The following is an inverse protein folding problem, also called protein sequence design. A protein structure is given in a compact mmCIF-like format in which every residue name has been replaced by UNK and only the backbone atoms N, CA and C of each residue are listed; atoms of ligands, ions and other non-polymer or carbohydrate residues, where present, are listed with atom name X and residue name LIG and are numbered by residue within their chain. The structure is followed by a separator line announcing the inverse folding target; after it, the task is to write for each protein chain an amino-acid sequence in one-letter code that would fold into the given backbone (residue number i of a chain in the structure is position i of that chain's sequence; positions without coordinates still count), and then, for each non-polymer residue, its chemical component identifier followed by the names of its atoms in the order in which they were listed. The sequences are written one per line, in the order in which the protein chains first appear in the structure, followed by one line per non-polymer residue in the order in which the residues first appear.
data_IF_969919065938
#
_entry.id   IF_969919065938
#
_cell.length_a   1.000
_cell.length_b   1.000
_cell.length_c   1.000
_cell.angle_alpha   90.00
_cell.angle_beta   90.00
_cell.angle_gamma   90.00
#
_symmetry.space_group_name_H-M   'P 1'
#
loop_
_entity.id
_entity.type
_entity.pdbx_description
1 polymer ?
#
# COMPACT_ATOMS: atom_id res chain seq x y z
N UNK A 1 -10.79 -33.54 43.68
CA UNK A 1 -9.28 -33.83 43.19
C UNK A 1 -8.26 -34.05 43.71
N UNK A 2 -7.12 -35.26 43.65
CA UNK A 2 -6.48 -36.18 43.68
C UNK A 2 -4.69 -35.27 44.08
N UNK A 3 -4.55 -33.80 43.54
CA UNK A 3 -3.70 -33.30 43.42
C UNK A 3 -2.56 -33.31 45.15
N UNK A 4 -3.88 -33.26 46.18
CA UNK A 4 -2.75 -33.54 47.17
C UNK A 4 -3.08 -34.63 48.19
N UNK A 5 -4.21 -35.02 47.71
CA UNK A 5 -4.94 -37.07 48.16
C UNK A 5 -3.63 -37.15 49.28
N UNK A 6 -3.45 -37.80 50.70
CA UNK A 6 -2.12 -38.31 51.01
C UNK A 6 -2.66 -39.65 50.45
N UNK A 7 -3.83 -40.15 50.19
CA UNK A 7 -3.91 -41.44 50.09
C UNK A 7 -3.86 -41.75 47.87
N UNK A 8 -3.42 -41.02 47.56
CA UNK A 8 -3.41 -41.23 46.23
C UNK A 8 -2.46 -42.17 45.46
N UNK A 9 -1.53 -42.42 46.13
CA UNK A 9 -0.89 -43.82 46.09
C UNK A 9 -1.39 -45.55 46.56
N UNK A 10 -2.22 -45.71 47.05
CA UNK A 10 -3.08 -47.10 47.50
C UNK A 10 -4.70 -47.10 46.58
N UNK A 11 -5.04 -45.52 46.50
CA UNK A 11 -6.22 -45.52 45.88
C UNK A 11 -6.42 -46.20 44.93
N UNK A 12 -7.37 -46.95 45.09
CA UNK A 12 -8.16 -48.35 43.65
C UNK A 12 -9.16 -47.48 42.89
N UNK A 13 -9.58 -46.03 43.58
CA UNK A 13 -10.93 -45.41 42.74
C UNK A 13 -10.13 -44.24 41.48
N UNK A 14 -10.62 -44.28 40.53
CA UNK A 14 -10.48 -43.04 39.36
C UNK A 14 -10.16 -42.01 40.27
N UNK A 15 -8.75 -41.32 39.33
CA UNK A 15 -7.80 -40.59 40.21
C UNK A 15 -7.85 -39.35 39.03
N UNK A 16 -8.52 -38.17 39.91
CA UNK A 16 -8.75 -36.67 38.91
C UNK A 16 -8.01 -35.71 39.57
N UNK A 17 -6.84 -35.36 38.75
CA UNK A 17 -5.83 -34.42 39.07
C UNK A 17 -6.15 -32.96 38.13
N UNK A 18 -6.11 -32.23 39.18
CA UNK A 18 -6.34 -30.47 38.32
C UNK A 18 -4.93 -30.28 37.75
N UNK A 19 -4.51 -30.37 36.65
CA UNK A 19 -3.50 -29.41 35.58
C UNK A 19 -4.08 -28.07 35.37
N UNK A 20 -3.44 -26.97 35.91
CA UNK A 20 -3.84 -25.65 35.50
C UNK A 20 -4.06 -25.36 33.56
N UNK A 21 -3.22 -25.96 33.63
CA UNK A 21 -2.69 -25.38 31.86
C UNK A 21 -3.57 -26.31 30.82
N UNK A 22 -4.11 -27.24 30.84
CA UNK A 22 -5.45 -28.32 30.63
C UNK A 22 -6.28 -27.36 31.08
N UNK A 23 -6.90 -27.11 32.22
CA UNK A 23 -7.68 -26.02 32.80
C UNK A 23 -8.01 -25.17 31.82
N UNK A 24 -6.52 -24.60 31.44
CA UNK A 24 -7.04 -23.19 30.57
C UNK A 24 -6.91 -23.20 29.38
N UNK A 25 -6.13 -24.28 28.63
CA UNK A 25 -6.76 -24.51 27.20
C UNK A 25 -8.11 -25.25 27.25
N UNK A 26 -9.08 -25.98 28.14
CA UNK A 26 -10.31 -26.18 27.82
C UNK A 26 -11.19 -25.12 28.10
N UNK A 27 -10.94 -24.02 28.94
CA UNK A 27 -11.27 -23.37 28.82
C UNK A 27 -11.45 -22.03 28.26
N UNK A 28 -10.20 -21.78 27.48
CA UNK A 28 -10.10 -21.03 26.14
C UNK A 28 -11.22 -21.62 24.69
N UNK A 29 -10.85 -23.46 24.83
CA UNK A 29 -11.59 -23.85 23.53
C UNK A 29 -13.38 -23.91 23.68
N UNK A 30 -13.59 -23.48 25.17
CA UNK A 30 -15.34 -24.01 25.37
C UNK A 30 -15.54 -21.98 25.23
N UNK A 31 -14.80 -21.04 25.14
CA UNK A 31 -15.09 -19.72 25.32
C UNK A 31 -14.91 -19.69 23.55
N UNK A 32 -13.91 -20.24 22.85
CA UNK A 32 -14.15 -20.20 21.50
C UNK A 32 -15.01 -20.71 20.85
N UNK A 33 -15.56 -22.01 21.17
CA UNK A 33 -16.46 -22.53 20.43
C UNK A 33 -17.59 -21.96 21.20
N UNK A 34 -18.00 -21.32 21.91
CA UNK A 34 -19.30 -20.80 22.60
C UNK A 34 -19.65 -19.26 21.90
N UNK A 35 -18.77 -18.81 21.23
CA UNK A 35 -18.48 -17.51 20.25
C UNK A 35 -18.31 -17.60 18.77
N UNK A 36 -18.12 -19.06 17.99
CA UNK A 36 -17.74 -19.87 16.89
C UNK A 36 -19.46 -19.28 16.26
N UNK A 37 -20.30 -19.40 16.75
CA UNK A 37 -21.73 -18.95 15.78
C UNK A 37 -22.04 -17.83 14.63
N UNK A 38 -22.51 -18.04 13.95
CA UNK A 38 -23.04 -17.53 12.83
C UNK A 38 -24.03 -16.33 13.60
N UNK A 39 -24.07 -15.25 14.02
CA UNK A 39 -25.27 -14.30 14.93
C UNK A 39 -26.05 -14.14 14.24
N UNK A 40 -26.03 -13.46 12.94
CA UNK A 40 -26.65 -12.87 11.66
C UNK A 40 -26.81 -14.00 11.17
N UNK A 41 -28.75 -13.75 10.98
CA UNK A 41 -29.34 -14.98 10.34
C UNK A 41 -30.55 -15.00 9.54
N UNK A 42 -30.82 -15.47 8.28
CA UNK A 42 -31.87 -15.19 7.47
C UNK A 42 -31.55 -13.94 6.71
N UNK A 43 -33.11 -13.17 6.54
CA UNK A 43 -32.58 -12.46 5.36
C UNK A 43 -31.13 -11.32 5.66
N UNK A 44 -31.22 -10.66 6.65
CA UNK A 44 -30.51 -9.81 6.91
C UNK A 44 -28.43 -10.52 6.57
N UNK A 45 -28.76 -11.56 6.95
CA UNK A 45 -27.08 -12.61 6.65
C UNK A 45 -27.15 -12.55 4.99
N UNK A 46 -28.38 -12.89 4.36
CA UNK A 46 -28.45 -12.28 2.49
C UNK A 46 -28.31 -11.52 2.10
N UNK A 47 -28.24 -9.95 2.60
CA UNK A 47 -28.51 -8.79 2.44
C UNK A 47 -27.10 -8.47 2.45
N UNK A 48 -26.72 -8.80 3.92
CA UNK A 48 -24.64 -8.65 3.91
C UNK A 48 -24.26 -9.57 3.14
N UNK A 49 -24.19 -10.57 2.58
CA UNK A 49 -23.85 -11.42 1.97
C UNK A 49 -23.29 -10.78 0.74
N UNK A 50 -24.19 -10.48 0.01
CA UNK A 50 -24.50 -9.86 -1.32
C UNK A 50 -23.69 -8.61 -1.56
N UNK A 51 -24.17 -7.69 -0.61
CA UNK A 51 -23.21 -6.25 -0.51
C UNK A 51 -21.68 -6.68 -0.30
N UNK A 52 -21.32 -7.61 0.66
CA UNK A 52 -19.64 -7.82 0.60
C UNK A 52 -19.34 -8.32 -0.66
N UNK A 53 -19.95 -9.25 -0.71
CA UNK A 53 -19.83 -9.74 -2.80
C UNK A 53 -19.35 -9.12 -3.66
N UNK A 54 -20.40 -8.09 -3.70
CA UNK A 54 -20.05 -7.26 -4.86
C UNK A 54 -19.44 -6.59 -4.30
N UNK A 55 -18.96 -5.48 -3.66
CA UNK A 55 -17.87 -5.06 -3.31
C UNK A 55 -16.42 -5.28 -3.48
N UNK A 56 -16.59 -6.97 -2.77
CA UNK A 56 -15.16 -7.79 -2.84
C UNK A 56 -14.76 -7.71 -4.02
N UNK A 57 -15.84 -8.08 -5.49
CA UNK A 57 -15.88 -8.44 -6.46
C UNK A 57 -15.11 -7.64 -7.34
N UNK A 58 -15.65 -6.19 -7.37
CA UNK A 58 -14.78 -5.15 -7.00
C UNK A 58 -13.45 -4.71 -7.25
N UNK A 59 -13.16 -5.76 -6.40
CA UNK A 59 -11.38 -5.80 -5.61
C UNK A 59 -11.68 -4.83 -4.73
N UNK A 60 -12.93 -4.27 -4.21
CA UNK A 60 -12.45 -3.62 -2.33
C UNK A 60 -11.46 -4.57 -1.58
N UNK A 61 -10.85 -3.82 -0.97
CA UNK A 61 -10.20 -4.56 0.55
C UNK A 61 -11.31 -4.56 1.59
N UNK A 62 -11.23 -5.59 2.45
CA UNK A 62 -12.25 -5.35 3.60
C UNK A 62 -12.17 -3.93 4.43
N UNK A 63 -10.47 -3.71 4.60
CA UNK A 63 -10.57 -2.39 5.13
C UNK A 63 -11.45 -0.75 4.90
N UNK A 64 -11.70 -1.17 3.22
CA UNK A 64 -12.03 0.35 2.26
C UNK A 64 -13.43 0.04 2.75
N UNK A 65 -13.76 -1.49 2.68
CA UNK A 65 -15.63 -1.56 2.35
C UNK A 65 -15.86 -0.93 4.39
N UNK A 66 -14.82 -1.59 5.47
CA UNK A 66 -15.79 -1.17 6.91
C UNK A 66 -15.02 0.38 7.21
N UNK A 67 -14.37 0.82 6.57
CA UNK A 67 -13.56 2.13 6.37
C UNK A 67 -15.07 2.98 6.20
N UNK A 68 -15.53 2.52 5.43
CA UNK A 68 -16.91 3.36 5.14
C UNK A 68 -17.81 2.69 5.59
N UNK A 69 -18.57 1.60 5.48
CA UNK A 69 -20.11 1.03 6.27
C UNK A 69 -19.86 0.62 7.17
N UNK A 70 -18.75 0.96 8.02
CA UNK A 70 -18.42 -0.44 9.20
C UNK A 70 -19.47 -0.12 10.17
N UNK A 71 -20.15 0.98 10.53
CA UNK A 71 -21.05 1.42 11.41
C UNK A 71 -21.94 1.04 11.10
N UNK A 72 -22.38 0.83 9.98
CA UNK A 72 -23.69 0.06 9.18
C UNK A 72 -23.94 -1.75 9.14
N UNK A 73 -22.79 -2.22 9.18
CA UNK A 73 -22.58 -3.43 8.56
C UNK A 73 -23.23 -4.42 10.13
N UNK A 74 -23.64 -5.64 10.13
CA UNK A 74 -24.10 -6.33 11.16
C UNK A 74 -22.65 -7.18 12.41
N UNK A 75 -21.88 -6.58 11.29
CA UNK A 75 -21.03 -7.78 12.25
C UNK A 75 -19.21 -7.20 12.15
N UNK A 76 -18.24 -7.06 13.12
CA UNK A 76 -17.26 -6.32 12.97
C UNK A 76 -16.57 -7.17 11.33
N UNK A 77 -15.36 -6.30 11.31
CA UNK A 77 -14.20 -7.26 10.10
C UNK A 77 -14.00 -8.39 10.60
N UNK A 78 -13.46 -8.82 11.54
CA UNK A 78 -13.05 -9.93 12.47
C UNK A 78 -13.86 -10.97 12.34
N UNK A 79 -14.80 -10.12 12.58
CA UNK A 79 -16.02 -11.22 12.25
C UNK A 79 -16.66 -11.83 10.77
N UNK A 80 -16.54 -10.75 9.74
CA UNK A 80 -16.64 -11.17 9.06
C UNK A 80 -15.03 -12.66 8.18
N UNK A 81 -13.93 -11.90 8.67
CA UNK A 81 -13.28 -12.74 7.91
C UNK A 81 -13.54 -14.71 8.69
N UNK A 82 -14.33 -14.41 10.17
CA UNK A 82 -14.68 -16.26 10.31
C UNK A 82 -15.45 -16.59 9.43
N UNK A 83 -16.65 -15.69 9.11
CA UNK A 83 -17.67 -15.96 8.26
C UNK A 83 -16.82 -16.83 7.09
N UNK A 84 -15.95 -15.75 6.49
CA UNK A 84 -15.80 -16.22 4.58
C UNK A 84 -14.61 -17.33 5.23
N UNK A 85 -13.98 -17.68 6.59
CA UNK A 85 -13.26 -18.92 6.61
C UNK A 85 -13.96 -19.84 6.71
N UNK A 86 -15.36 -20.11 7.27
CA UNK A 86 -16.25 -21.20 7.81
C UNK A 86 -17.00 -21.01 6.40
N UNK A 87 -16.80 -20.59 5.70
CA UNK A 87 -17.62 -20.97 3.98
C UNK A 87 -18.77 -20.28 4.25
N UNK A 88 -19.37 -19.80 5.32
CA UNK A 88 -21.03 -19.02 5.66
C UNK A 88 -21.45 -17.96 4.32
N UNK A 89 -20.28 -17.35 3.71
CA UNK A 89 -20.03 -16.20 2.78
C UNK A 89 -19.82 -16.86 1.45
N UNK A 90 -20.51 -16.06 0.22
CA UNK A 90 -20.47 -16.59 -0.56
C UNK A 90 -19.31 -16.42 -1.66
N UNK A 91 -18.18 -14.84 -0.70
CA UNK A 91 -17.20 -14.80 -1.21
C UNK A 91 -16.20 -16.08 -0.57
N UNK A 92 -14.97 -16.39 -1.07
CA UNK A 92 -13.92 -17.41 -0.63
C UNK A 92 -12.92 -16.55 -0.25
N UNK A 93 -12.10 -17.11 0.60
CA UNK A 93 -10.43 -16.87 0.83
C UNK A 93 -9.46 -16.82 -0.60
N UNK A 94 -10.10 -17.27 -1.68
CA UNK A 94 -9.42 -17.22 -2.79
C UNK A 94 -9.83 -15.96 -3.35
N UNK A 95 -10.63 -15.48 -3.19
CA UNK A 95 -11.30 -13.97 -3.45
C UNK A 95 -10.66 -12.56 -2.49
N UNK A 96 -10.16 -12.84 -1.78
CA UNK A 96 -9.53 -12.43 -0.78
C UNK A 96 -7.95 -12.11 -1.06
N UNK A 97 -7.70 -10.49 -1.58
CA UNK A 97 -6.58 -10.04 -1.91
C UNK A 97 -4.92 -10.90 -1.16
N UNK A 98 -5.01 -10.55 -0.03
CA UNK A 98 -3.65 -11.12 0.79
C UNK A 98 -3.86 -12.38 1.87
N UNK A 99 -5.25 -13.32 1.73
CA UNK A 99 -5.04 -14.45 2.08
C UNK A 99 -4.57 -15.72 1.62
N UNK A 100 -4.31 -15.83 0.59
CA UNK A 100 -3.53 -16.33 -0.36
C UNK A 100 -2.57 -15.94 -0.66
N UNK A 101 -1.70 -16.33 -0.20
CA UNK A 101 0.54 -16.12 -0.15
C UNK A 101 1.15 -17.27 -0.75
N UNK A 102 1.78 -17.08 -2.18
CA UNK A 102 2.75 -17.79 -2.29
C UNK A 102 4.08 -17.88 -1.57
N UNK A 103 4.61 -19.10 -1.16
CA UNK A 103 5.57 -19.09 -0.67
C UNK A 103 6.92 -18.44 -1.19
N UNK A 104 7.44 -17.95 -0.42
CA UNK A 104 8.81 -16.75 -1.15
C UNK A 104 10.30 -17.49 -1.48
N UNK A 105 10.21 -17.60 -2.67
CA UNK A 105 11.27 -18.46 -3.10
C UNK A 105 12.42 -17.89 -2.05
N UNK A 106 13.35 -18.41 -2.11
CA UNK A 106 14.60 -18.06 -1.35
C UNK A 106 15.59 -17.43 -2.11
N UNK A 107 15.93 -15.96 -1.77
CA UNK A 107 16.66 -14.86 -2.76
C UNK A 107 18.13 -15.62 -3.03
N UNK A 108 18.64 -15.26 -4.49
CA UNK A 108 19.92 -15.50 -4.42
C UNK A 108 21.07 -14.20 -3.72
N UNK A 109 21.97 -14.61 -3.82
CA UNK A 109 22.78 -13.30 -2.38
C UNK A 109 22.73 -12.43 -3.94
N UNK A 110 22.61 -11.10 -2.95
CA UNK A 110 22.41 -10.22 -4.13
C UNK A 110 24.10 -9.83 -4.37
N UNK A 111 24.34 -9.31 -5.95
CA UNK A 111 25.47 -8.91 -6.45
C UNK A 111 25.54 -7.01 -5.27
N UNK A 112 27.33 -7.19 -4.87
CA UNK A 112 27.37 -5.58 -4.16
C UNK A 112 26.84 -4.72 -5.77
N UNK A 113 26.59 -3.90 -5.21
CA UNK A 113 25.92 -2.67 -6.14
C UNK A 113 27.14 -1.79 -5.71
N UNK A 114 27.71 -0.99 -7.08
CA UNK A 114 29.18 -0.34 -6.97
C UNK A 114 28.51 1.09 -6.66
N UNK A 115 29.52 1.56 -5.87
CA UNK A 115 29.25 2.98 -5.33
C UNK A 115 29.09 3.96 -6.82
N UNK A 116 27.88 4.77 -6.90
CA UNK A 116 27.75 5.77 -7.93
C UNK A 116 28.50 7.34 -7.22
N UNK A 117 28.81 7.71 -8.28
CA UNK A 117 29.61 9.53 -8.14
C UNK A 117 28.45 10.45 -7.46
N UNK A 118 27.11 9.87 -8.37
CA UNK A 118 25.58 10.83 -8.19
C UNK A 118 25.32 10.74 -6.62
N UNK A 119 26.02 10.09 -5.92
CA UNK A 119 25.36 9.84 -4.19
C UNK A 119 26.00 10.68 -3.23
N UNK A 120 27.25 10.99 -4.16
CA UNK A 120 28.40 12.19 -2.93
C UNK A 120 27.15 13.52 -2.25
N UNK A 121 27.27 13.50 -0.82
CA UNK A 121 26.04 13.92 -0.49
C UNK A 121 24.83 14.12 -0.64
N UNK A 122 23.98 12.97 -1.15
CA UNK A 122 22.90 12.49 -1.05
C UNK A 122 22.73 10.58 -0.66
N UNK A 123 22.83 10.69 0.38
CA UNK A 123 23.07 9.18 1.14
C UNK A 123 21.69 9.25 1.82
N UNK A 124 21.25 8.03 1.95
CA UNK A 124 20.34 8.29 3.35
C UNK A 124 20.47 8.58 4.45
N UNK A 125 21.87 9.07 5.30
CA UNK A 125 22.40 9.81 6.07
C UNK A 125 22.15 11.07 6.23
N UNK A 126 22.48 11.60 4.87
CA UNK A 126 22.42 12.90 4.14
C UNK A 126 21.02 13.30 4.34
N UNK A 127 20.30 13.03 4.09
CA UNK A 127 18.64 12.60 4.07
C UNK A 127 18.14 12.80 5.25
N UNK A 128 18.37 11.96 5.94
CA UNK A 128 17.88 11.73 7.78
C UNK A 128 18.46 13.04 8.19
N UNK A 129 19.70 13.73 8.24
CA UNK A 129 20.02 14.87 8.76
C UNK A 129 19.88 16.13 7.78
N UNK A 130 19.38 15.96 6.96
CA UNK A 130 18.42 16.99 6.05
C UNK A 130 16.71 17.27 6.41
N UNK A 131 16.30 16.08 6.53
CA UNK A 131 14.84 16.48 7.44
C UNK A 131 14.95 16.43 8.73
N UNK A 132 15.91 16.53 9.15
CA UNK A 132 16.12 16.48 11.18
C UNK A 132 16.43 18.16 11.05
N UNK A 133 16.87 18.66 10.07
CA UNK A 133 17.04 20.07 9.94
C UNK A 133 15.69 20.70 9.14
N UNK A 134 15.02 20.55 8.45
CA UNK A 134 13.82 20.79 7.94
C UNK A 134 12.60 19.83 7.98
N UNK A 135 12.14 20.04 9.23
CA UNK A 135 11.23 18.88 9.60
C UNK A 135 9.63 19.23 8.76
N UNK A 136 9.19 21.10 8.48
CA UNK A 136 7.87 20.61 7.73
C UNK A 136 8.03 20.95 6.52
N UNK A 137 9.17 20.22 5.96
CA UNK A 137 9.33 19.97 4.50
C UNK A 137 8.41 18.79 3.76
N UNK A 138 7.92 18.45 2.68
CA UNK A 138 7.28 17.53 2.34
C UNK A 138 8.24 16.40 1.60
N UNK A 139 8.21 15.35 1.92
CA UNK A 139 8.83 14.43 1.59
C UNK A 139 7.82 13.52 0.73
N UNK A 140 8.42 13.26 -0.67
CA UNK A 140 8.13 12.57 -1.37
C UNK A 140 9.13 11.01 -1.77
N UNK A 141 8.35 9.95 -1.83
CA UNK A 141 9.28 8.47 -2.42
C UNK A 141 8.66 8.34 -3.54
N UNK A 142 10.07 8.20 -4.58
CA UNK A 142 9.92 8.19 -5.78
C UNK A 142 10.41 6.16 -5.83
N UNK A 143 10.32 5.99 -7.06
CA UNK A 143 10.16 4.78 -7.78
C UNK A 143 9.77 4.33 -9.17
N UNK A 144 10.47 3.23 -9.75
CA UNK A 144 10.08 2.54 -11.12
C UNK A 144 9.22 1.11 -11.06
N UNK A 145 7.97 1.15 -11.63
CA UNK A 145 7.17 -0.23 -11.66
C UNK A 145 7.63 -0.61 -13.50
N UNK A 146 7.89 -1.65 -12.90
CA UNK A 146 8.15 -2.42 -14.76
C UNK A 146 7.36 -3.44 -14.88
N UNK A 147 6.80 -3.26 -16.13
CA UNK A 147 6.01 -4.44 -16.42
C UNK A 147 6.75 -6.18 -17.02
N UNK A 148 6.59 -7.35 -17.64
CA UNK A 148 7.17 -8.48 -17.95
C UNK A 148 8.40 -7.95 -19.00
N UNK A 149 8.26 -6.98 -19.53
CA UNK A 149 8.98 -6.53 -20.86
C UNK A 149 10.43 -5.69 -20.25
N UNK A 150 11.57 -6.32 -20.90
CA UNK A 150 13.16 -5.90 -19.98
C UNK A 150 13.03 -3.97 -20.79
N UNK A 151 13.07 -4.02 -21.96
CA UNK A 151 12.55 -2.83 -22.57
C UNK A 151 11.36 -2.67 -22.75
N UNK A 152 10.31 -1.37 -22.94
CA UNK A 152 9.61 -0.92 -22.32
C UNK A 152 8.62 -0.06 -21.60
N UNK A 153 7.69 0.48 -22.25
CA UNK A 153 7.21 1.10 -21.11
C UNK A 153 7.10 0.48 -19.65
N UNK A 154 7.64 1.74 -18.50
CA UNK A 154 7.64 2.10 -17.08
C UNK A 154 6.64 2.59 -16.33
N UNK A 155 6.09 2.75 -15.25
CA UNK A 155 5.47 3.77 -14.39
C UNK A 155 6.17 4.26 -13.46
N UNK A 156 6.65 5.32 -13.47
CA UNK A 156 7.23 6.16 -12.29
C UNK A 156 6.35 6.57 -11.61
N UNK A 157 6.64 5.90 -10.07
CA UNK A 157 5.55 6.34 -8.99
C UNK A 157 6.18 7.68 -8.51
N UNK A 158 5.23 8.34 -7.39
CA UNK A 158 5.76 9.20 -6.74
C UNK A 158 4.28 9.31 -5.52
N UNK A 159 5.27 9.18 -4.31
CA UNK A 159 4.19 8.79 -3.24
C UNK A 159 4.79 10.52 -1.87
N UNK A 160 3.60 10.88 -1.52
CA UNK A 160 3.66 11.86 -0.40
C UNK A 160 3.34 11.25 0.59
N UNK A 161 4.83 11.47 1.45
CA UNK A 161 4.44 10.56 2.66
C UNK A 161 3.60 10.85 3.81
N UNK A 162 3.29 11.82 3.47
CA UNK A 162 2.51 12.85 4.41
C UNK A 162 0.63 12.54 4.52
N UNK A 163 0.96 12.67 3.20
CA UNK A 163 -0.88 12.61 2.54
C UNK A 163 -1.34 11.22 2.18
N UNK A 164 -0.39 10.27 1.58
CA UNK A 164 -0.37 8.68 1.09
C UNK A 164 -1.08 8.89 -0.87
N UNK A 165 -1.16 10.53 -1.03
CA UNK A 165 -1.34 10.70 -2.19
C UNK A 165 0.14 10.04 -3.27
N UNK A 166 -0.23 8.65 -4.23
CA UNK A 166 0.77 8.63 -5.05
C UNK A 166 0.43 8.83 -6.52
N UNK A 167 1.35 9.91 -7.14
CA UNK A 167 1.41 10.06 -8.71
C UNK A 167 1.77 8.83 -9.70
N UNK A 168 1.49 8.40 -10.59
CA UNK A 168 1.52 7.93 -11.55
C UNK A 168 2.12 8.33 -13.02
N UNK A 169 2.80 8.03 -13.67
CA UNK A 169 3.19 8.63 -15.10
C UNK A 169 3.88 7.87 -15.96
N UNK A 170 3.15 7.36 -17.07
CA UNK A 170 4.00 6.04 -17.83
C UNK A 170 4.88 6.68 -18.21
N UNK A 171 5.87 6.70 -18.51
CA UNK A 171 6.89 6.54 -19.29
C UNK A 171 7.63 5.58 -20.41
N UNK A 172 7.91 6.15 -21.59
CA UNK A 172 8.10 4.92 -22.95
C UNK A 172 9.12 4.29 -22.70
N UNK A 173 10.13 4.40 -21.69
CA UNK A 173 11.48 3.43 -21.08
C UNK A 173 11.66 4.12 -19.77
N UNK A 174 12.46 2.96 -19.09
CA UNK A 174 13.56 3.20 -17.86
C UNK A 174 14.47 4.48 -18.09
N UNK A 175 14.56 5.20 -18.55
CA UNK A 175 15.99 5.78 -19.27
C UNK A 175 16.26 6.77 -18.26
N UNK A 176 17.19 7.38 -17.45
CA UNK A 176 17.19 8.74 -16.94
C UNK A 176 17.23 10.13 -17.43
N UNK A 177 17.04 10.24 -18.89
CA UNK A 177 16.90 11.30 -19.85
C UNK A 177 15.05 11.10 -19.67
N UNK A 178 14.80 10.03 -19.68
CA UNK A 178 13.42 9.83 -19.65
C UNK A 178 12.48 10.68 -18.58
N UNK A 179 13.30 10.80 -17.34
CA UNK A 179 12.65 10.77 -16.18
C UNK A 179 13.18 12.18 -16.09
N UNK A 180 14.42 12.66 -16.29
CA UNK A 180 14.55 13.87 -16.32
C UNK A 180 13.20 15.28 -16.97
N UNK A 181 13.46 14.54 -18.26
CA UNK A 181 11.83 15.34 -19.26
C UNK A 181 10.87 15.45 -18.21
N UNK A 182 10.69 13.91 -17.90
CA UNK A 182 8.88 14.25 -16.91
C UNK A 182 9.44 15.80 -15.88
N UNK A 183 10.43 15.70 -15.41
CA UNK A 183 10.60 16.79 -14.31
C UNK A 183 10.74 18.26 -15.14
N UNK A 184 10.95 18.36 -15.99
CA UNK A 184 10.91 19.69 -16.83
C UNK A 184 9.60 19.49 -17.28
N UNK A 185 8.92 18.52 -17.57
CA UNK A 185 7.45 18.86 -17.87
C UNK A 185 6.52 19.03 -16.99
N UNK A 186 7.02 18.68 -15.99
CA UNK A 186 6.06 18.97 -14.48
C UNK A 186 6.51 19.96 -13.91
N UNK A 187 7.94 20.63 -14.13
CA UNK A 187 8.21 22.07 -13.58
C UNK A 187 7.79 23.42 -14.60
N UNK A 188 7.62 22.88 -15.58
CA UNK A 188 7.03 24.07 -17.04
C UNK A 188 5.56 23.66 -16.59
N UNK A 189 4.32 22.95 -16.47
CA UNK A 189 3.44 22.70 -16.33
C UNK A 189 3.23 23.31 -15.22
N UNK A 190 3.74 23.08 -13.68
CA UNK A 190 3.14 23.97 -12.24
C UNK A 190 4.03 24.93 -11.60
N UNK A 191 5.12 25.35 -12.74
CA UNK A 191 6.05 26.63 -12.21
C UNK A 191 6.41 25.87 -11.52
N UNK A 192 8.28 27.02 -11.11
CA UNK A 192 9.23 26.29 -10.50
C UNK A 192 8.97 26.37 -9.13
N UNK A 193 8.29 27.79 -8.14
CA UNK A 193 7.49 27.45 -6.62
C UNK A 193 6.71 26.34 -6.63
N UNK A 194 5.90 25.87 -7.04
CA UNK A 194 4.77 24.81 -7.24
C UNK A 194 5.39 23.44 -6.97
N UNK A 195 6.61 23.19 -8.44
CA UNK A 195 6.78 22.47 -7.82
C UNK A 195 8.02 22.11 -7.05
N UNK A 196 8.84 23.43 -6.02
CA UNK A 196 9.36 23.51 -5.24
C UNK A 196 8.73 22.94 -4.09
N UNK A 197 7.35 23.38 -4.04
CA UNK A 197 6.52 23.16 -2.47
C UNK A 197 6.31 22.22 -2.75
N UNK A 198 5.31 21.13 -3.98
CA UNK A 198 5.49 19.66 -4.13
C UNK A 198 6.44 18.83 -3.53
N UNK A 199 7.70 18.85 -4.17
CA UNK A 199 8.74 18.13 -4.22
C UNK A 199 10.09 18.78 -3.42
N UNK A 200 10.20 19.24 -2.60
CA UNK A 200 11.31 19.91 -1.86
C UNK A 200 12.18 18.94 -1.81
N UNK A 201 11.45 17.75 -0.90
CA UNK A 201 12.59 16.25 -0.59
C UNK A 201 12.40 15.10 -1.27
N UNK A 202 12.95 14.40 -2.69
CA UNK A 202 12.77 13.47 -3.01
C UNK A 202 13.88 12.13 -2.74
N UNK A 203 13.00 11.17 -1.93
CA UNK A 203 13.84 9.80 -1.59
C UNK A 203 13.69 8.94 -2.78
N UNK A 204 14.90 8.20 -3.08
CA UNK A 204 14.95 7.13 -4.16
C UNK A 204 15.68 6.17 -4.10
N UNK A 205 15.56 5.14 -4.82
CA UNK A 205 16.51 3.92 -4.86
C UNK A 205 17.85 4.13 -5.74
N UNK A 206 18.37 3.27 -5.70
CA UNK A 206 19.98 3.71 -6.42
C UNK A 206 19.42 2.23 -8.36
N UNK A 207 18.37 2.81 -8.58
CA UNK A 207 18.27 2.57 -10.19
C UNK A 207 18.67 3.62 -10.80
N UNK A 208 19.08 2.89 -12.69
CA UNK A 208 20.04 3.75 -13.21
C UNK A 208 19.12 4.52 -13.81
N UNK A 209 17.39 4.50 -13.75
CA UNK A 209 17.05 5.62 -14.06
C UNK A 209 16.84 6.89 -13.33
N UNK A 210 17.42 6.73 -12.28
CA UNK A 210 17.83 8.02 -11.32
C UNK A 210 19.39 8.61 -11.24
N UNK A 211 20.54 8.18 -12.21
CA UNK A 211 21.23 8.47 -11.91
C UNK A 211 22.20 10.12 -12.34
N UNK A 212 20.83 10.77 -13.01
CA UNK A 212 21.27 11.91 -13.36
C UNK A 212 20.91 12.96 -12.36
N UNK A 213 21.17 13.12 -11.21
CA UNK A 213 20.47 13.63 -9.81
C UNK A 213 20.82 15.10 -10.11
N UNK A 214 21.87 15.72 -10.63
CA UNK A 214 22.12 17.18 -11.06
C UNK A 214 20.93 17.87 -12.04
N UNK A 215 20.37 16.81 -12.65
CA UNK A 215 19.41 17.16 -14.25
C UNK A 215 18.25 17.33 -13.23
N UNK A 216 18.06 16.44 -11.98
CA UNK A 216 16.59 15.91 -11.50
C UNK A 216 16.40 17.06 -10.35
N UNK A 217 17.72 17.79 -9.78
CA UNK A 217 17.81 18.84 -8.63
C UNK A 217 17.64 20.18 -9.34
N UNK A 218 18.17 20.22 -10.67
CA UNK A 218 18.31 21.81 -11.20
C UNK A 218 17.84 21.76 -12.61
N UNK A 219 17.60 23.04 -13.08
CA UNK A 219 17.06 23.40 -14.37
C UNK A 219 18.01 23.58 -14.88
N UNK A 220 18.02 23.20 -16.34
CA UNK A 220 18.86 23.92 -17.17
C UNK A 220 19.58 25.52 -17.39
N UNK A 221 18.48 26.09 -16.34
CA UNK A 221 19.08 27.69 -15.91
C UNK A 221 19.76 27.59 -14.66
N UNK A 222 19.97 26.75 -14.40
CA UNK A 222 21.06 26.58 -13.03
C UNK A 222 20.08 26.46 -11.46
N UNK A 223 18.95 27.18 -11.43
CA UNK A 223 17.87 27.09 -10.96
C UNK A 223 17.63 25.18 -9.98
N UNK A 224 17.50 25.52 -8.70
CA UNK A 224 17.26 24.42 -7.78
C UNK A 224 16.00 24.58 -7.73
N UNK A 225 15.02 23.12 -8.39
CA UNK A 225 13.99 22.59 -7.97
C UNK A 225 13.87 22.01 -6.57
N UNK A 226 14.80 20.74 -6.55
CA UNK A 226 13.99 19.74 -5.30
C UNK A 226 15.38 19.43 -4.61
N UNK A 227 15.75 18.78 -4.06
CA UNK A 227 16.66 17.80 -3.04
C UNK A 227 16.48 16.32 -3.43
N UNK A 228 17.55 15.95 -3.74
CA UNK A 228 17.23 14.16 -4.13
C UNK A 228 18.09 13.46 -2.98
N UNK A 229 17.92 12.35 -2.53
CA UNK A 229 18.40 11.71 -1.97
C UNK A 229 18.32 10.00 -2.15
N UNK A 230 19.14 9.38 -1.98
CA UNK A 230 18.85 7.51 -2.43
C UNK A 230 19.33 6.84 -1.24
N UNK A 231 18.50 5.67 -1.42
CA UNK A 231 18.12 4.73 -0.03
C UNK A 231 19.64 3.91 -0.54
N UNK A 232 19.97 3.55 0.83
CA UNK A 232 21.30 2.47 0.95
C UNK A 232 20.77 1.19 0.11
N UNK A 233 21.71 0.50 -0.35
CA UNK A 233 21.85 -0.44 -1.14
C UNK A 233 20.75 -1.81 -0.52
N UNK A 234 19.65 -2.24 -1.40
CA UNK A 234 19.15 -3.82 -0.59
C UNK A 234 18.15 -3.46 0.46
N UNK A 235 18.39 -2.04 1.07
CA UNK A 235 17.75 -1.31 1.94
C UNK A 235 16.24 -0.90 1.96
N UNK A 236 15.37 -1.83 1.11
CA UNK A 236 14.12 -1.70 1.10
C UNK A 236 13.11 -0.60 1.71
N UNK A 237 13.12 -1.35 3.00
CA UNK A 237 12.32 -0.82 4.38
C UNK A 237 12.62 1.06 4.24
N UNK A 238 13.29 1.90 4.36
CA UNK A 238 13.84 3.23 4.22
C UNK A 238 12.81 3.61 2.96
N UNK A 239 11.88 2.71 2.23
CA UNK A 239 10.50 3.48 1.23
C UNK A 239 9.62 2.81 1.67
N UNK A 240 9.43 2.18 2.76
CA UNK A 240 8.16 1.18 3.55
C UNK A 240 6.74 1.62 2.77
N UNK A 241 6.61 3.11 2.66
CA UNK A 241 5.32 3.41 2.73
C UNK A 241 5.27 3.41 1.23
N UNK A 242 6.10 3.49 -0.22
CA UNK A 242 6.03 3.51 -1.32
C UNK A 242 5.78 1.93 -1.71
N UNK A 243 6.12 1.11 -0.77
CA UNK A 243 6.31 -0.52 -1.14
C UNK A 243 5.05 -0.72 -0.67
N UNK A 244 4.33 -0.71 0.09
CA UNK A 244 2.90 -0.87 0.79
C UNK A 244 1.93 -0.78 -0.72
N UNK A 245 1.71 1.29 -1.36
CA UNK A 245 1.37 1.39 -1.87
C UNK A 245 1.72 0.75 -3.72
N UNK A 246 2.62 0.38 -3.62
CA UNK A 246 2.98 -0.42 -5.01
C UNK A 246 2.11 -1.64 -5.08
N UNK A 247 1.39 -2.69 -3.76
CA UNK A 247 0.68 -3.51 -3.83
C UNK A 247 -0.67 -3.02 -4.67
N UNK A 248 -1.48 -2.20 -4.37
CA UNK A 248 -2.80 -1.71 -5.35
C UNK A 248 -2.35 -1.51 -6.63
N UNK A 249 -1.40 -0.81 -7.40
CA UNK A 249 -1.20 -1.25 -8.60
C UNK A 249 -0.91 -2.41 -8.84
N UNK A 250 -0.36 -3.45 -8.30
CA UNK A 250 -0.53 -4.66 -8.04
C UNK A 250 -1.45 -5.71 -8.40
N UNK A 251 -2.61 -5.07 -8.03
CA UNK A 251 -3.92 -5.58 -7.78
C UNK A 251 -4.91 -5.43 -9.30
N UNK A 252 -4.44 -4.03 -9.86
CA UNK A 252 -4.87 -3.95 -11.47
C UNK A 252 -3.82 -4.33 -12.37
N UNK A 253 -3.00 -3.91 -12.24
CA UNK A 253 -1.58 -4.79 -12.54
C UNK A 253 -0.65 -5.75 -12.09
N UNK A 254 -1.07 -6.93 -12.38
CA UNK A 254 -0.15 -8.17 -12.32
C UNK A 254 1.23 -7.86 -12.70
N UNK A 255 1.66 -8.93 -11.43
CA UNK A 255 3.21 -9.38 -11.96
C UNK A 255 3.62 -9.91 -12.99
N UNK A 256 4.07 -9.28 -14.31
CA UNK A 256 4.28 -10.42 -15.37
C UNK A 256 3.27 -9.47 -16.70
N UNK A 257 2.84 -8.77 -15.99
CA UNK A 257 1.78 -7.68 -17.34
C UNK A 257 2.94 -7.33 -18.01
N UNK A 258 2.49 -6.92 -19.50
CA UNK A 258 3.03 -5.83 -20.33
C UNK A 258 2.38 -4.49 -19.90
N UNK A 259 2.84 -3.31 -20.26
CA UNK A 259 2.88 -2.18 -20.14
C UNK A 259 2.29 -1.66 -21.58
N UNK A 260 2.29 -1.91 -22.53
CA UNK A 260 2.46 -1.48 -23.80
C UNK A 260 0.50 -1.32 -24.12
N UNK A 261 0.13 -1.71 -23.82
CA UNK A 261 -1.43 -1.14 -24.00
C UNK A 261 -2.11 -0.28 -23.07
N UNK A 262 -0.75 0.32 -22.05
CA UNK A 262 -1.15 1.46 -20.96
C UNK A 262 -0.88 2.79 -21.92
N UNK A 263 -1.89 3.76 -21.29
CA UNK A 263 -1.84 5.44 -22.10
C UNK A 263 -2.37 5.94 -20.49
N UNK A 264 -1.77 7.51 -20.80
CA UNK A 264 -2.12 8.49 -19.72
C UNK A 264 -3.32 7.49 -19.47
N UNK A 265 -4.48 7.89 -19.75
CA UNK A 265 -6.08 8.11 -19.34
C UNK A 265 -6.19 7.50 -18.79
N UNK A 266 -5.54 5.63 -18.90
CA UNK A 266 -5.74 4.29 -17.77
C UNK A 266 -4.57 4.29 -16.58
N UNK A 267 -4.04 5.42 -17.03
CA UNK A 267 -2.74 5.38 -15.56
C UNK A 267 -3.60 6.26 -14.71
N UNK A 268 -4.23 7.33 -15.15
CA UNK A 268 -4.52 8.62 -14.27
C UNK A 268 -6.32 7.55 -13.87
N UNK A 269 -6.73 7.10 -14.40
CA UNK A 269 -7.42 6.09 -13.67
C UNK A 269 -7.23 5.15 -12.89
N UNK A 270 -6.30 4.50 -12.68
CA UNK A 270 -5.62 3.63 -12.15
C UNK A 270 -5.22 4.25 -10.80
N UNK A 271 -4.60 5.98 -10.75
CA UNK A 271 -4.24 6.63 -10.19
C UNK A 271 -5.33 7.32 -8.54
N UNK A 272 -6.67 7.74 -9.73
CA UNK A 272 -7.53 7.96 -9.56
C UNK A 272 -8.53 6.78 -7.94
N UNK A 273 -8.66 5.93 -8.65
CA UNK A 273 -9.36 4.37 -7.77
C UNK A 273 -8.27 4.69 -6.87
N UNK A 274 -6.75 4.53 -6.91
CA UNK A 274 -5.92 4.24 -5.43
C UNK A 274 -5.99 5.21 -4.87
N UNK A 275 -5.76 6.43 -5.20
CA UNK A 275 -5.72 7.65 -4.07
C UNK A 275 -7.33 7.52 -3.33
N UNK A 276 -8.35 7.21 -4.22
CA UNK A 276 -9.56 7.25 -3.37
C UNK A 276 -9.65 5.74 -2.03
N UNK A 277 -9.14 5.02 -2.27
CA UNK A 277 -9.26 3.81 -1.25
C UNK A 277 -9.02 4.40 -0.11
N UNK A 278 -9.79 3.75 0.45
CA UNK A 278 -9.85 4.05 2.14
C UNK A 278 -8.93 3.16 2.70
N UNK A 279 -8.03 3.56 3.90
CA UNK A 279 -7.07 3.00 4.48
C UNK A 279 -7.40 3.06 5.69
N UNK A 280 -6.95 1.64 6.92
CA UNK A 280 -7.25 1.86 8.15
C UNK A 280 -6.02 2.51 8.80
N UNK A 281 -4.57 2.29 7.88
CA UNK A 281 -3.18 2.94 8.48
C UNK A 281 -3.38 4.21 8.37
N UNK A 282 -4.01 4.99 7.79
CA UNK A 282 -4.41 6.49 7.83
C UNK A 282 -5.45 6.90 8.29
N UNK A 283 -6.09 6.52 9.74
CA UNK A 283 -7.25 6.75 10.12
C UNK A 283 -8.60 6.86 9.63
N UNK A 284 -8.66 5.77 8.82
CA UNK A 284 -9.94 5.28 7.78
C UNK A 284 -10.02 5.78 6.88
N UNK A 285 -9.41 7.07 6.53
CA UNK A 285 -9.65 8.08 5.29
C UNK A 285 -8.56 7.50 4.19
N UNK A 286 -9.00 8.04 3.04
CA UNK A 286 -8.45 7.80 1.58
C UNK A 286 -7.26 8.80 1.04
N UNK A 287 -6.20 8.34 0.85
CA UNK A 287 -5.07 9.57 0.30
C UNK A 287 -5.69 11.00 0.00
N UNK A 288 -6.24 11.09 -0.99
CA UNK A 288 -7.27 12.69 -1.38
C UNK A 288 -8.02 13.04 -0.02
N UNK A 289 -8.38 12.44 0.74
CA UNK A 289 -9.39 13.13 2.25
C UNK A 289 -8.15 13.42 3.01
N UNK A 290 -6.81 13.06 3.01
CA UNK A 290 -5.59 13.75 3.77
C UNK A 290 -5.33 14.92 3.11
N UNK A 291 -5.77 15.67 2.16
CA UNK A 291 -5.29 16.51 1.36
C UNK A 291 -5.55 18.13 2.07
N UNK A 292 -4.91 18.93 2.79
CA UNK A 292 -5.48 19.55 3.21
C UNK A 292 -6.18 20.45 2.44
N UNK A 293 -7.44 21.13 2.78
CA UNK A 293 -7.94 21.85 2.18
C UNK A 293 -7.38 23.20 1.57
N UNK A 294 -6.64 23.96 2.36
CA UNK A 294 -5.74 25.07 1.71
C UNK A 294 -4.84 24.89 0.82
N UNK A 295 -4.45 23.23 0.86
CA UNK A 295 -2.90 23.37 0.20
C UNK A 295 -3.13 23.32 -1.27
N UNK A 296 -2.55 24.77 -2.16
CA UNK A 296 -3.04 25.37 -2.81
C UNK A 296 -1.92 24.46 -4.22
N UNK A 297 -1.09 24.42 -3.79
CA UNK A 297 -0.36 23.28 -4.46
C UNK A 297 -0.52 22.58 -5.01
N UNK A 298 -1.06 21.35 -4.10
CA UNK A 298 -2.00 20.19 -4.47
C UNK A 298 -3.41 20.31 -5.17
N UNK A 299 -3.43 21.63 -4.91
CA UNK A 299 -5.26 21.46 -5.74
C UNK A 299 -4.04 21.82 -7.04
N UNK A 300 -3.27 22.77 -7.48
CA UNK A 300 -2.78 22.83 -8.77
C UNK A 300 -1.97 21.49 -9.45
N UNK A 301 -1.67 20.84 -8.88
CA UNK A 301 -1.22 19.06 -8.73
C UNK A 301 -2.69 18.86 -9.82
N UNK A 302 -3.40 18.55 -8.66
CA UNK A 302 -5.00 17.78 -8.86
C UNK A 302 -5.75 18.37 -9.93
N UNK A 303 -5.69 19.38 -10.75
CA UNK A 303 -6.16 20.11 -11.71
C UNK A 303 -5.15 19.88 -12.93
N UNK A 304 -4.02 19.98 -13.12
CA UNK A 304 -3.64 19.53 -14.11
C UNK A 304 -3.25 18.29 -14.14
N UNK A 305 -2.93 17.59 -13.09
CA UNK A 305 -3.44 15.83 -13.66
C UNK A 305 -4.33 14.97 -13.96
N UNK A 306 -4.98 16.15 -14.17
CA UNK A 306 -6.73 15.50 -14.02
C UNK A 306 -6.92 14.39 -13.28
N UNK A 307 -7.04 14.66 -11.52
CA UNK A 307 -6.95 13.34 -10.37
C UNK A 307 -8.53 14.26 -10.05
N UNK A 308 -9.27 13.19 -10.18
CA UNK A 308 -10.65 12.70 -9.59
C UNK A 308 -10.92 11.96 -8.55
N UNK A 309 -11.92 12.27 -7.73
CA UNK A 309 -11.90 11.41 -6.14
C UNK A 309 -13.55 10.43 -6.89
N UNK A 310 -13.19 9.55 -6.87
CA UNK A 310 -13.90 8.19 -6.72
C UNK A 310 -14.45 7.96 -5.76
N UNK A 311 -16.10 7.92 -6.20
CA UNK A 311 -17.00 7.62 -4.48
C UNK A 311 -16.42 6.16 -3.81
N UNK A 312 -16.89 6.27 -3.05
CA UNK A 312 -15.83 5.00 -1.88
C UNK A 312 -16.44 3.64 -2.83
N UNK A 313 -17.77 3.35 -2.78
CA UNK A 313 -18.47 2.43 -3.51
C UNK A 313 -18.14 2.03 -4.83
N UNK A 314 -17.73 2.98 -5.58
CA UNK A 314 -16.92 3.09 -6.98
C UNK A 314 -16.03 2.68 -7.27
N UNK A 315 -15.35 2.54 -6.03
CA UNK A 315 -13.89 2.10 -6.05
C UNK A 315 -13.47 0.82 -6.13
N UNK A 316 -12.81 0.59 -8.25
CA UNK A 316 -12.52 -0.86 -8.55
C UNK A 316 -10.73 -0.95 -8.34
N UNK A 317 -10.22 -2.24 -8.05
CA UNK A 317 -9.60 -2.55 -7.86
C UNK A 317 -8.78 -3.80 -8.59
N UNK A 318 -9.27 -3.89 -9.82
CA UNK A 318 -9.07 -5.55 -10.84
C UNK A 318 -8.70 -4.90 -11.65
N UNK A 319 -8.13 -5.93 -12.64
CA UNK A 319 -7.64 -5.88 -13.92
C UNK A 319 -8.91 -5.19 -14.95
N UNK A 320 -9.67 -5.65 -14.54
CA UNK A 320 -10.78 -5.27 -15.67
C UNK A 320 -11.18 -3.72 -15.22
N UNK A 321 -10.71 -3.17 -14.37
CA UNK A 321 -10.57 -1.46 -14.46
C UNK A 321 -10.07 -0.45 -15.80
N UNK A 322 -9.58 -1.56 -17.03
CA UNK A 322 -8.19 -0.88 -17.41
C UNK A 322 -8.59 -1.17 -19.11
N UNK A 323 -9.90 -2.36 -19.03
CA UNK A 323 -10.09 -3.07 -20.31
C UNK A 323 -11.04 -1.98 -20.95
#
# INVERSE_FOLDING_TARGET
MCNHCYQRRPCTNNKYMYIGKQADEISRKRRSESRSHIHVRGQELRDFDEFITQQIMKGQPISHIYAEHGDELPVTMRTLYNYIDSGAMTVKNIDLRRKVGYRKRRKKRAKTVPKQSCRVGRTYEDFLRFTSEHPDLRIVQMDTVRGSKKKGPVILTMLFVDTSVMLMFLLPDGKAQTVVNLFDQLTAALGLATFHDLFPVILTDNGSEFKYANALEKMMTGESRCNLFYCDPLASWQKGELEKNHEYIRYILPKGRDFSDLNDEKIIRIMNHINSTKRMGIARKSPYELIHPEDLAMKILMKELKMDIIPPDDVHLMPTLIR
#
